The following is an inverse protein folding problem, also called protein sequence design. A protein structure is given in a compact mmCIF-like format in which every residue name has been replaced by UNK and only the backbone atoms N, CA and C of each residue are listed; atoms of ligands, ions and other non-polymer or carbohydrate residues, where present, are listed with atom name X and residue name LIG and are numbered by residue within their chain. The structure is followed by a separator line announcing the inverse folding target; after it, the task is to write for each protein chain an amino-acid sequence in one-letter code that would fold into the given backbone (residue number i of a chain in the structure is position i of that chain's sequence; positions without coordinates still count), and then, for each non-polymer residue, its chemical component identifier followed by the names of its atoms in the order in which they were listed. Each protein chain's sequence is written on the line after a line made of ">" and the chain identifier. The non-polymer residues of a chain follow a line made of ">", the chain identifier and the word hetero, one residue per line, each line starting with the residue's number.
data_IF_164029824025
#
_entry.id   IF_164029824025
#
_cell.length_a   1.000
_cell.length_b   1.000
_cell.length_c   1.000
_cell.angle_alpha   90.00
_cell.angle_beta   90.00
_cell.angle_gamma   90.00
#
_symmetry.space_group_name_H-M   'P 1'
#
loop_
_entity.id
_entity.type
_entity.pdbx_description
1 polymer ?
#
# COMPACT_ATOMS: atom_id res chain seq x y z
N UNK A 1 -23.65 -20.82 -4.48
CA UNK A 1 -24.27 -19.33 -4.17
C UNK A 1 -22.74 -18.90 -4.38
N UNK A 2 -23.14 -17.28 -4.94
CA UNK A 2 -21.72 -15.96 -5.17
C UNK A 2 -21.76 -15.23 -3.69
N UNK A 3 -20.32 -15.50 -3.27
CA UNK A 3 -20.74 -14.56 -2.27
C UNK A 3 -19.76 -13.53 -2.44
N UNK A 4 -20.58 -12.26 -2.17
CA UNK A 4 -19.93 -10.78 -2.77
C UNK A 4 -19.53 -10.41 -1.58
N UNK A 5 -18.34 -10.65 -0.85
CA UNK A 5 -17.41 -10.33 -0.10
C UNK A 5 -16.63 -11.64 -0.01
N UNK A 6 -15.99 -12.49 -0.70
CA UNK A 6 -14.69 -13.32 -0.89
C UNK A 6 -14.06 -14.11 0.44
N UNK A 7 -15.83 -14.22 1.35
CA UNK A 7 -15.75 -15.18 2.33
C UNK A 7 -15.92 -16.67 2.49
N UNK A 8 -15.14 -18.01 2.63
CA UNK A 8 -15.34 -18.86 1.56
C UNK A 8 -16.09 -19.80 2.91
N UNK A 9 -15.22 -19.89 4.16
CA UNK A 9 -16.19 -20.15 5.54
C UNK A 9 -15.90 -19.15 6.42
N UNK A 10 -17.02 -19.45 7.81
CA UNK A 10 -16.58 -19.01 9.15
C UNK A 10 -15.47 -19.28 9.68
N UNK A 11 -14.86 -18.69 10.58
CA UNK A 11 -13.50 -19.14 11.45
C UNK A 11 -14.21 -19.89 12.61
N UNK A 12 -13.29 -20.68 13.11
CA UNK A 12 -13.59 -21.37 14.41
C UNK A 12 -13.48 -20.06 15.56
N UNK A 13 -12.36 -19.10 15.22
CA UNK A 13 -12.19 -18.38 16.05
C UNK A 13 -13.53 -17.28 16.58
N UNK A 14 -14.29 -17.40 15.60
CA UNK A 14 -15.97 -16.49 15.75
C UNK A 14 -16.32 -17.24 16.64
N UNK A 15 -16.49 -18.20 17.01
CA UNK A 15 -17.47 -18.68 18.50
C UNK A 15 -17.08 -18.18 19.74
N UNK A 16 -15.84 -17.22 19.93
CA UNK A 16 -15.34 -16.37 21.17
C UNK A 16 -15.82 -15.50 21.56
N UNK A 17 -16.53 -15.28 22.45
CA UNK A 17 -17.36 -14.17 23.00
C UNK A 17 -17.00 -12.75 22.97
N UNK A 18 -15.47 -12.44 22.77
CA UNK A 18 -15.30 -11.41 22.94
C UNK A 18 -14.07 -11.28 21.80
N UNK A 19 -13.82 -11.74 20.73
CA UNK A 19 -13.17 -12.01 19.89
C UNK A 19 -13.54 -12.49 18.32
N UNK A 20 -13.50 -11.64 17.44
CA UNK A 20 -14.10 -11.98 15.51
C UNK A 20 -12.99 -12.18 15.28
N UNK A 21 -12.84 -12.44 14.04
CA UNK A 21 -11.86 -12.48 13.25
C UNK A 21 -11.60 -11.15 12.40
N UNK A 22 -12.62 -10.45 12.15
CA UNK A 22 -12.50 -9.43 11.33
C UNK A 22 -12.48 -8.14 12.22
N UNK A 23 -12.23 -8.09 13.46
CA UNK A 23 -12.27 -7.35 14.33
C UNK A 23 -11.36 -7.82 15.53
N UNK A 24 -10.64 -8.48 15.84
CA UNK A 24 -9.80 -9.04 16.85
C UNK A 24 -7.74 -9.11 16.39
N UNK A 25 -7.88 -8.62 15.22
CA UNK A 25 -6.64 -8.34 14.68
C UNK A 25 -6.53 -7.14 14.07
N UNK A 26 -5.16 -6.37 14.99
CA UNK A 26 -4.76 -4.83 14.08
C UNK A 26 -4.36 -5.32 12.42
N UNK A 27 -5.03 -4.19 11.76
CA UNK A 27 -4.41 -4.27 10.17
C UNK A 27 -3.15 -4.30 10.29
N UNK A 28 -2.01 -4.95 8.90
CA UNK A 28 -1.05 -4.55 8.50
C UNK A 28 -0.45 -3.80 7.40
N UNK A 29 -0.52 -2.07 7.99
CA UNK A 29 -0.52 -1.29 6.97
C UNK A 29 0.83 -1.71 5.67
N UNK A 30 1.80 -2.17 6.46
CA UNK A 30 2.32 -3.00 5.11
C UNK A 30 1.88 -4.09 4.05
N UNK A 31 1.55 -4.59 4.40
CA UNK A 31 0.77 -5.40 3.30
C UNK A 31 -0.43 -5.25 3.21
N UNK A 32 -1.03 -4.25 3.31
CA UNK A 32 -2.31 -4.18 3.42
C UNK A 32 -1.76 -2.85 1.67
N UNK A 33 -1.38 -1.66 2.37
CA UNK A 33 -0.98 -0.71 1.17
C UNK A 33 -0.17 -1.08 0.92
N UNK A 34 1.40 -1.41 1.08
CA UNK A 34 2.72 -1.14 0.12
C UNK A 34 2.63 -2.43 -0.12
N UNK A 35 2.27 -3.85 -0.08
CA UNK A 35 2.40 -4.85 -0.85
C UNK A 35 1.16 -5.31 -1.60
N UNK A 36 -0.01 -4.38 -1.39
CA UNK A 36 -1.14 -4.66 -1.91
C UNK A 36 -1.87 -3.72 -3.00
N UNK A 37 -2.37 -2.48 -2.36
CA UNK A 37 -3.55 -1.81 -2.96
C UNK A 37 -2.33 -0.92 -3.93
N UNK A 38 -1.46 -0.31 -3.48
CA UNK A 38 0.08 0.56 -3.87
C UNK A 38 0.02 0.09 -4.95
N UNK A 39 0.62 -0.84 -5.17
CA UNK A 39 1.35 -1.39 -6.36
C UNK A 39 0.55 -1.61 -7.04
N UNK A 40 -0.49 -2.57 -6.71
CA UNK A 40 -1.96 -2.66 -7.94
C UNK A 40 -2.44 -1.23 -8.56
N UNK A 41 -2.82 0.02 -7.83
CA UNK A 41 -2.89 1.00 -8.24
C UNK A 41 -2.21 1.83 -9.12
N UNK A 42 -0.92 1.99 -8.55
CA UNK A 42 0.15 2.47 -9.57
C UNK A 42 -0.01 1.76 -11.07
N UNK A 43 0.23 0.57 -10.85
CA UNK A 43 0.08 -0.46 -12.11
C UNK A 43 -0.86 0.19 -13.16
N UNK A 44 -2.03 0.10 -12.71
CA UNK A 44 -3.48 0.08 -13.29
C UNK A 44 -3.56 1.50 -14.12
N UNK A 45 -2.87 2.78 -13.11
CA UNK A 45 -2.73 4.02 -13.33
C UNK A 45 -1.41 4.80 -14.22
N UNK A 46 -0.54 4.07 -14.20
CA UNK A 46 0.64 3.98 -14.97
C UNK A 46 0.59 3.36 -16.17
N UNK A 47 -0.28 2.30 -16.33
CA UNK A 47 -0.43 1.39 -17.79
C UNK A 47 -1.26 2.19 -18.40
N UNK A 48 -2.47 2.99 -17.48
CA UNK A 48 -3.58 4.14 -18.60
C UNK A 48 -2.77 5.50 -19.27
N UNK A 49 -1.69 5.58 -18.48
CA UNK A 49 -0.79 6.53 -18.79
C UNK A 49 -0.23 6.26 -19.91
N UNK A 50 0.62 5.19 -19.99
CA UNK A 50 0.89 4.87 -21.15
C UNK A 50 0.23 4.81 -22.26
N UNK A 51 -0.63 4.26 -22.37
CA UNK A 51 -1.87 3.53 -23.21
C UNK A 51 -2.43 5.05 -23.81
N UNK A 52 -3.02 5.57 -23.14
CA UNK A 52 -3.31 7.17 -23.44
C UNK A 52 -2.01 8.32 -24.13
N UNK A 53 -0.98 7.57 -23.90
CA UNK A 53 0.62 8.74 -24.69
C UNK A 53 0.82 9.53 -23.88
N UNK A 54 0.33 9.83 -22.25
CA UNK A 54 0.22 10.97 -21.69
C UNK A 54 1.97 11.03 -21.30
N UNK A 55 2.63 9.44 -20.85
CA UNK A 55 4.32 9.23 -20.45
C UNK A 55 4.07 8.15 -21.42
N UNK A 56 5.49 8.04 -20.85
CA UNK A 56 5.92 6.68 -21.19
C UNK A 56 6.73 5.66 -20.42
N UNK A 57 6.74 4.65 -20.08
CA UNK A 57 7.58 3.83 -19.32
C UNK A 57 9.27 4.06 -18.73
N UNK A 58 9.86 4.43 -20.09
CA UNK A 58 11.26 4.87 -19.95
C UNK A 58 11.03 6.75 -19.50
N UNK A 59 10.28 6.94 -19.77
CA UNK A 59 10.18 8.55 -19.21
C UNK A 59 9.62 8.30 -17.95
N UNK A 60 9.09 7.59 -17.17
CA UNK A 60 8.90 7.41 -15.64
C UNK A 60 9.92 6.94 -14.80
N UNK A 61 10.61 5.92 -15.61
CA UNK A 61 11.79 5.29 -14.53
C UNK A 61 13.26 6.37 -14.78
N UNK A 62 13.18 7.25 -16.30
CA UNK A 62 14.12 7.89 -15.81
C UNK A 62 14.20 9.29 -14.59
N UNK A 63 12.77 9.91 -14.75
CA UNK A 63 11.81 10.42 -13.73
C UNK A 63 12.33 10.02 -12.02
N UNK A 64 11.83 8.69 -12.35
CA UNK A 64 12.35 7.50 -10.59
C UNK A 64 13.46 7.40 -10.28
N UNK A 65 14.93 7.35 -11.43
CA UNK A 65 16.08 7.18 -11.34
C UNK A 65 16.99 8.59 -10.85
N UNK A 66 16.56 9.61 -11.65
CA UNK A 66 16.97 10.86 -11.50
C UNK A 66 16.52 11.86 -10.54
N UNK A 67 15.31 11.35 -9.57
CA UNK A 67 14.62 12.17 -8.45
C UNK A 67 16.04 12.73 -7.37
N UNK A 68 16.09 14.10 -7.53
CA UNK A 68 16.85 14.54 -5.78
C UNK A 68 16.35 13.74 -4.77
N UNK A 69 16.34 12.54 -4.24
CA UNK A 69 15.87 11.76 -3.42
C UNK A 69 17.49 12.05 -1.57
N UNK A 70 16.62 12.59 -0.78
CA UNK A 70 16.94 12.95 0.53
C UNK A 70 17.79 12.32 1.20
N UNK A 71 18.51 12.30 2.10
CA UNK A 71 19.37 11.40 2.89
C UNK A 71 18.67 9.73 3.36
N UNK A 72 17.32 10.34 3.73
CA UNK A 72 16.55 9.32 4.87
C UNK A 72 16.14 8.48 3.44
N UNK A 73 15.66 8.91 2.29
CA UNK A 73 15.49 8.16 1.41
C UNK A 73 16.05 7.18 0.56
N UNK A 74 17.36 7.64 0.13
CA UNK A 74 18.62 6.70 -0.38
C UNK A 74 18.43 5.54 -0.28
N UNK A 75 18.42 4.97 1.05
CA UNK A 75 18.23 3.50 1.48
C UNK A 75 16.83 2.90 0.89
N UNK A 76 16.08 3.64 0.12
CA UNK A 76 14.64 3.01 -0.19
C UNK A 76 14.40 3.72 -0.87
N UNK A 77 15.47 3.35 -2.35
CA UNK A 77 14.77 4.58 -3.76
C UNK A 77 14.03 3.42 -4.46
N UNK A 78 12.99 3.89 -5.11
CA UNK A 78 12.23 2.96 -5.71
C UNK A 78 13.15 2.04 -6.89
N UNK A 79 13.09 0.83 -7.14
CA UNK A 79 13.02 0.33 -8.34
C UNK A 79 12.73 0.85 -9.65
N UNK A 80 13.44 0.24 -10.51
CA UNK A 80 12.99 0.47 -12.43
C UNK A 80 11.43 -0.46 -12.04
N UNK A 81 10.85 0.25 -12.32
CA UNK A 81 9.20 -0.11 -13.08
C UNK A 81 9.28 -1.20 -14.31
N UNK A 82 8.78 -2.19 -14.90
CA UNK A 82 9.20 -3.08 -15.75
C UNK A 82 7.58 -3.17 -16.70
N UNK A 83 7.49 -3.62 -18.12
CA UNK A 83 6.51 -3.67 -18.77
C UNK A 83 6.24 -5.15 -18.77
N UNK A 84 5.02 -5.64 -18.36
CA UNK A 84 4.79 -6.72 -18.70
C UNK A 84 3.33 -7.72 -18.46
N UNK A 85 3.34 -8.58 -19.62
CA UNK A 85 1.89 -8.94 -19.47
C UNK A 85 0.53 -7.64 -19.67
N UNK A 86 1.08 -6.73 -20.77
CA UNK A 86 0.39 -5.73 -21.47
C UNK A 86 -0.29 -4.59 -20.05
N UNK A 87 1.00 -4.48 -19.23
CA UNK A 87 0.53 -3.80 -17.94
C UNK A 87 1.83 -3.24 -17.03
N UNK A 88 2.05 -1.78 -16.86
CA UNK A 88 3.51 -1.53 -15.63
C UNK A 88 3.22 -2.81 -14.49
N UNK A 89 4.56 -3.44 -14.33
CA UNK A 89 4.72 -4.11 -13.33
C UNK A 89 5.82 -3.71 -11.99
N UNK A 90 4.88 -3.42 -10.86
CA UNK A 90 5.58 -2.76 -9.78
C UNK A 90 5.84 -3.42 -8.86
N UNK A 91 7.09 -3.44 -8.70
CA UNK A 91 7.92 -4.82 -8.19
C UNK A 91 8.94 -3.92 -7.06
N UNK A 92 8.47 -3.36 -5.97
CA UNK A 92 9.27 -3.19 -4.76
C UNK A 92 9.04 -3.62 -3.14
N UNK A 93 10.01 -3.80 -2.29
CA UNK A 93 9.82 -3.85 -1.18
C UNK A 93 8.86 -2.93 -0.67
N UNK A 94 8.21 -2.76 0.35
CA UNK A 94 7.02 -1.91 0.89
C UNK A 94 7.72 -0.81 1.09
N UNK A 95 9.33 -0.65 1.83
CA UNK A 95 9.58 0.30 1.91
C UNK A 95 10.05 1.21 0.80
N UNK A 96 10.24 0.75 -0.71
CA UNK A 96 10.56 1.36 -1.35
C UNK A 96 9.14 1.32 -2.33
N UNK A 97 8.02 1.14 -2.05
CA UNK A 97 6.48 1.38 -2.37
C UNK A 97 6.60 2.50 -0.92
N UNK A 98 6.60 2.54 -0.03
CA UNK A 98 6.29 3.48 0.80
C UNK A 98 7.14 5.07 0.52
N UNK A 99 8.39 5.07 -0.28
CA UNK A 99 9.21 5.95 -1.04
C UNK A 99 8.32 6.87 -2.07
N UNK A 100 8.16 5.30 -3.24
CA UNK A 100 7.29 5.92 -4.21
C UNK A 100 6.35 6.62 -3.87
N UNK A 101 5.43 6.23 -3.33
CA UNK A 101 3.65 6.44 -3.04
C UNK A 101 4.16 8.12 -2.36
N UNK A 102 4.86 8.53 -1.41
CA UNK A 102 5.65 9.80 -1.22
C UNK A 102 5.87 11.08 -2.23
N UNK A 103 6.39 10.26 -3.09
CA UNK A 103 7.37 11.19 -3.78
C UNK A 103 6.02 11.01 -5.48
N UNK A 104 5.43 10.32 -5.70
CA UNK A 104 5.56 9.84 -7.29
C UNK A 104 3.98 11.11 -7.41
N UNK A 105 3.62 12.26 -6.22
CA UNK A 105 2.94 12.73 -6.85
C UNK A 105 3.74 14.20 -7.40
N UNK A 106 4.84 14.15 -6.53
CA UNK A 106 6.04 15.60 -7.14
C UNK A 106 6.59 15.28 -8.69
N UNK A 107 7.06 13.43 -8.48
CA UNK A 107 7.62 13.17 -9.86
C UNK A 107 6.55 13.35 -10.91
N UNK A 108 5.41 13.15 -11.13
CA UNK A 108 4.49 13.16 -12.25
C UNK A 108 3.47 14.32 -12.22
N UNK A 109 3.34 14.86 -11.56
CA UNK A 109 2.08 16.07 -11.42
C UNK A 109 2.55 17.01 -12.43
N UNK A 110 3.62 17.61 -12.67
CA UNK A 110 3.36 18.12 -13.83
C UNK A 110 3.55 16.93 -15.45
N UNK A 111 3.75 16.11 -15.40
CA UNK A 111 3.19 15.13 -16.31
C UNK A 111 1.99 15.18 -17.03
N UNK A 112 1.40 14.68 -15.82
CA UNK A 112 -0.57 14.63 -15.76
C UNK A 112 -1.33 15.51 -15.87
N UNK A 113 -2.24 15.76 -17.48
CA UNK A 113 -3.23 16.60 -17.50
C UNK A 113 -4.16 17.00 -15.93
N UNK A 114 -4.30 18.12 -15.72
CA UNK A 114 -5.24 18.79 -14.65
C UNK A 114 -7.20 17.98 -14.72
N UNK A 115 -7.60 17.43 -13.77
CA UNK A 115 -8.60 16.37 -13.98
C UNK A 115 -8.64 15.24 -14.62
N UNK A 116 -8.00 15.10 -14.48
CA UNK A 116 -7.52 13.37 -14.49
C UNK A 116 -8.25 12.44 -13.45
N UNK A 117 -9.38 11.91 -13.46
CA UNK A 117 -10.00 10.98 -12.91
C UNK A 117 -8.83 9.70 -11.74
N UNK A 118 -8.04 9.19 -13.34
CA UNK A 118 -7.32 8.02 -12.71
C UNK A 118 -5.68 8.84 -11.62
N UNK A 119 -5.60 10.03 -12.37
CA UNK A 119 -4.59 10.94 -11.09
C UNK A 119 -5.69 10.85 -9.71
N UNK A 120 -6.95 11.75 -9.88
CA UNK A 120 -7.33 11.79 -8.75
C UNK A 120 -7.41 10.64 -7.82
N UNK A 121 -7.53 9.56 -8.64
CA UNK A 121 -7.65 7.91 -7.97
C UNK A 121 -6.45 8.08 -6.90
N UNK A 122 -5.00 8.08 -7.68
CA UNK A 122 -3.81 8.04 -7.27
C UNK A 122 -3.77 9.08 -6.10
N UNK A 123 -4.33 10.18 -6.09
CA UNK A 123 -4.16 11.28 -5.22
C UNK A 123 -4.74 10.58 -4.12
N UNK A 124 -6.11 10.27 -3.70
CA UNK A 124 -7.17 9.67 -2.76
C UNK A 124 -5.93 8.67 -2.23
N UNK A 125 -6.05 7.69 -3.24
CA UNK A 125 -4.63 6.77 -2.47
C UNK A 125 -3.60 6.94 -1.87
N UNK A 126 -2.69 8.06 -2.05
CA UNK A 126 -1.97 8.98 -1.21
C UNK A 126 -2.56 9.35 -0.10
N UNK A 127 -3.30 10.48 0.04
CA UNK A 127 -4.25 10.61 1.35
C UNK A 127 -4.25 9.53 2.13
N UNK A 128 -4.66 8.36 1.85
CA UNK A 128 -5.61 7.57 2.73
C UNK A 128 -3.97 6.92 3.51
N UNK A 129 -2.81 6.95 2.49
CA UNK A 129 -1.72 6.01 2.86
C UNK A 129 -1.28 7.11 3.83
N UNK A 130 -0.87 8.46 3.97
CA UNK A 130 -0.61 9.58 4.97
C UNK A 130 -1.19 9.63 5.94
N UNK A 131 -2.53 9.70 5.94
CA UNK A 131 -3.91 9.55 7.25
C UNK A 131 -3.76 7.95 8.02
N UNK A 132 -3.13 6.52 7.56
CA UNK A 132 -3.56 5.70 7.86
C UNK A 132 -1.82 5.52 8.32
N UNK A 133 -0.62 6.34 8.07
CA UNK A 133 0.53 6.01 8.76
C UNK A 133 1.20 7.61 9.89
N UNK A 134 -0.28 8.08 9.63
CA UNK A 134 -0.46 9.28 10.95
C UNK A 134 -0.04 8.20 12.60
N UNK A 135 0.92 9.31 13.12
CA UNK A 135 1.05 8.94 14.37
C UNK A 135 0.16 9.19 15.25
N UNK A 136 -0.45 10.27 14.82
CA UNK A 136 -1.82 10.71 15.92
C UNK A 136 -3.10 11.14 15.18
N UNK A 137 -4.23 10.57 15.70
CA UNK A 137 -5.48 10.76 15.29
C UNK A 137 -6.43 11.12 15.76
N UNK A 138 -7.03 12.86 15.31
CA UNK A 138 -8.57 13.00 16.06
C UNK A 138 -9.49 12.35 15.21
N UNK A 139 -10.93 12.52 16.17
CA UNK A 139 -11.63 12.09 15.33
C UNK A 139 -12.05 13.17 14.06
N UNK A 140 -11.70 13.76 13.80
CA UNK A 140 -11.78 14.65 12.28
C UNK A 140 -10.94 14.27 11.33
N UNK A 141 -9.75 13.34 11.86
CA UNK A 141 -9.25 13.22 11.17
C UNK A 141 -9.53 11.59 10.44
N UNK A 142 -10.61 11.04 11.47
CA UNK A 142 -10.43 9.63 11.07
C UNK A 142 -11.74 9.80 10.36
N UNK A 143 -12.63 10.71 10.48
CA UNK A 143 -13.59 11.07 9.46
C UNK A 143 -13.03 11.01 8.07
N UNK A 144 -12.25 12.18 8.05
CA UNK A 144 -11.68 12.30 6.56
C UNK A 144 -11.30 11.14 6.09
N UNK A 145 -10.52 10.31 7.15
CA UNK A 145 -10.07 9.11 6.38
C UNK A 145 -11.07 7.71 5.88
N UNK A 146 -12.33 7.88 6.72
CA UNK A 146 -13.56 7.70 6.19
C UNK A 146 -14.00 7.83 4.77
N UNK A 147 -14.51 9.35 4.81
CA UNK A 147 -14.47 10.27 3.34
C UNK A 147 -13.64 9.57 2.08
N UNK A 148 -11.96 10.09 2.72
CA UNK A 148 -11.49 9.65 1.25
C UNK A 148 -11.25 7.95 1.19
N UNK A 149 -11.30 6.90 1.96
CA UNK A 149 -11.97 5.37 1.30
C UNK A 149 -12.72 5.30 0.79
N UNK A 150 -14.15 6.17 1.09
CA UNK A 150 -14.83 6.21 0.25
C UNK A 150 -14.35 6.46 -1.38
N UNK A 151 -14.40 8.15 -1.10
CA UNK A 151 -14.07 8.33 -2.50
C UNK A 151 -13.26 7.93 -3.57
N UNK A 152 -12.39 7.16 -2.86
CA UNK A 152 -11.52 6.19 -3.63
C UNK A 152 -12.02 5.16 -4.04
N UNK A 153 -12.83 4.54 -3.36
CA UNK A 153 -13.30 2.74 -3.85
C UNK A 153 -14.37 3.40 -4.98
N UNK A 154 -15.21 4.58 -4.95
CA UNK A 154 -16.39 4.86 -5.34
C UNK A 154 -15.74 5.05 -7.00
N UNK A 155 -14.34 5.98 -6.96
CA UNK A 155 -13.51 6.29 -8.09
C UNK A 155 -13.17 5.26 -8.78
N UNK A 156 -12.75 4.22 -7.80
CA UNK A 156 -12.19 3.04 -8.23
C UNK A 156 -13.45 2.15 -9.11
N UNK A 157 -14.21 2.46 -8.92
CA UNK A 157 -15.70 1.75 -9.54
C UNK A 157 -16.00 1.78 -10.47
N UNK A 158 -15.49 3.39 -10.45
CA UNK A 158 -16.24 4.20 -12.31
C UNK A 158 -15.05 3.64 -13.26
N UNK A 159 -13.98 3.79 -12.83
CA UNK A 159 -12.68 3.51 -13.83
C UNK A 159 -12.74 2.45 -14.19
N UNK A 160 -12.94 1.44 -12.78
CA UNK A 160 -12.78 -0.34 -13.21
C UNK A 160 -13.88 -0.59 -12.90
N UNK A 161 -14.98 -0.85 -14.14
CA UNK A 161 -16.93 -1.66 -13.44
C UNK A 161 -15.98 -2.75 -13.80
N UNK A 162 -15.56 -3.56 -14.70
CA UNK A 162 -15.32 -4.68 -14.63
C UNK A 162 -14.42 -5.65 -13.91
N UNK A 163 -13.85 -4.94 -12.81
CA UNK A 163 -12.89 -5.37 -11.79
C UNK A 163 -13.27 -5.61 -10.65
N UNK A 164 -13.26 -6.25 -9.52
CA UNK A 164 -13.85 -6.67 -8.37
C UNK A 164 -12.66 -6.28 -7.72
N UNK A 165 -13.50 -5.59 -6.44
CA UNK A 165 -12.63 -5.04 -5.57
C UNK A 165 -11.88 -6.45 -4.59
N UNK A 166 -10.33 -6.22 -4.36
CA UNK A 166 -9.79 -6.76 -3.81
C UNK A 166 -10.02 -6.89 -2.11
N UNK A 167 -10.01 -7.82 -2.04
CA UNK A 167 -10.06 -8.02 -0.53
C UNK A 167 -9.16 -7.07 0.61
N UNK A 168 -8.09 -6.60 0.48
CA UNK A 168 -7.01 -5.33 0.62
C UNK A 168 -7.88 -4.18 0.58
N UNK A 169 -8.19 -3.72 -0.51
CA UNK A 169 -9.02 -2.88 -0.50
C UNK A 169 -10.36 -2.43 -0.23
N UNK A 170 -11.08 -3.44 -0.05
CA UNK A 170 -12.30 -3.74 1.06
C UNK A 170 -12.10 -3.32 2.14
N UNK A 171 -10.64 -3.81 3.23
CA UNK A 171 -10.82 -3.95 4.35
C UNK A 171 -9.86 -2.26 4.66
N UNK A 172 -9.84 -1.20 3.49
CA UNK A 172 -9.58 0.14 3.77
C UNK A 172 -10.85 0.42 4.99
N UNK A 173 -11.97 0.30 4.27
CA UNK A 173 -12.81 0.87 4.77
C UNK A 173 -13.15 0.31 6.35
N UNK A 174 -12.04 -0.05 7.23
CA UNK A 174 -12.31 -0.40 8.27
C UNK A 174 -10.85 0.18 9.06
N UNK A 175 -10.30 0.66 8.53
CA UNK A 175 -9.11 1.55 8.75
C UNK A 175 -9.65 2.91 9.90
N UNK A 176 -10.48 3.65 10.09
CA UNK A 176 -10.90 4.12 10.90
C UNK A 176 -11.32 3.89 12.23
N UNK A 177 -11.86 2.74 12.35
CA UNK A 177 -12.63 1.90 13.34
C UNK A 177 -11.36 1.17 13.98
N UNK A 178 -10.59 1.08 12.93
CA UNK A 178 -9.14 0.08 13.48
C UNK A 178 -8.73 0.70 14.52
N UNK A 179 -7.95 1.92 14.11
CA UNK A 179 -7.15 3.51 14.40
C UNK A 179 -7.57 3.89 15.77
N UNK A 180 -9.29 3.46 15.89
CA UNK A 180 -10.05 4.05 17.36
C UNK A 180 -9.74 2.60 18.29
N UNK A 181 -9.73 1.40 17.89
CA UNK A 181 -9.49 0.38 18.91
C UNK A 181 -8.23 0.12 18.93
N UNK A 182 -7.51 0.36 18.00
CA UNK A 182 -5.91 -0.18 18.22
C UNK A 182 -5.08 0.54 18.91
N UNK A 183 -5.22 2.01 18.24
CA UNK A 183 -4.23 3.24 18.17
C UNK A 183 -4.00 3.38 17.19
N UNK A 184 -2.66 4.36 16.32
CA UNK A 184 -2.01 4.69 15.51
C UNK A 184 -1.91 2.92 14.80
N UNK A 185 -1.84 2.43 13.52
CA UNK A 185 -1.68 1.82 13.22
C UNK A 185 -0.56 1.30 12.75
N UNK A 186 0.26 2.85 12.34
CA UNK A 186 1.52 2.60 12.12
C UNK A 186 2.72 2.19 13.32
N UNK A 187 2.01 1.99 14.12
CA UNK A 187 2.89 1.94 15.78
C UNK A 187 2.82 0.05 15.92
N UNK A 188 1.88 -0.83 14.84
CA UNK A 188 1.44 -1.89 14.85
C UNK A 188 2.28 -2.53 13.34
N UNK A 189 2.30 -1.85 12.75
CA UNK A 189 3.00 -2.10 11.16
C UNK A 189 4.04 -2.64 11.14
N UNK A 190 4.40 -4.40 10.54
CA UNK A 190 5.59 -5.09 10.15
C UNK A 190 6.54 -4.22 9.95
N UNK A 191 6.81 -3.42 9.05
CA UNK A 191 7.63 -2.90 8.78
C UNK A 191 9.05 -2.44 8.96
N UNK A 192 8.89 -2.19 10.20
CA UNK A 192 10.42 -1.98 11.41
C UNK A 192 10.64 -3.75 11.78
N UNK A 193 10.23 -4.84 12.23
CA UNK A 193 10.25 -6.17 12.13
C UNK A 193 10.60 -7.00 11.14
N UNK A 194 10.35 -6.64 10.08
CA UNK A 194 11.33 -6.87 8.51
C UNK A 194 12.31 -6.67 8.29
N UNK A 195 12.28 -4.67 8.78
CA UNK A 195 13.86 -4.34 8.94
C UNK A 195 14.91 -4.64 9.55
N UNK A 196 14.54 -5.66 10.77
CA UNK A 196 15.31 -5.70 12.07
C UNK A 196 15.56 -7.09 11.71
N UNK A 197 14.92 -7.97 10.86
CA UNK A 197 15.04 -9.59 10.44
C UNK A 197 15.52 -9.44 9.44
N UNK A 198 15.52 -8.77 8.24
CA UNK A 198 16.86 -8.40 7.25
C UNK A 198 18.20 -8.55 8.12
N UNK A 199 18.28 -7.57 9.16
CA UNK A 199 19.34 -7.38 9.42
C UNK A 199 20.03 -8.91 9.97
N UNK A 200 19.05 -9.83 10.43
CA UNK A 200 19.61 -10.89 11.03
C UNK A 200 19.51 -12.05 9.59
N UNK A 201 19.30 -12.07 8.70
CA UNK A 201 18.65 -12.91 7.24
C UNK A 201 20.18 -12.49 6.92
N UNK A 202 20.80 -11.02 6.66
CA UNK A 202 22.50 -10.85 6.03
C UNK A 202 23.26 -11.84 7.20
N UNK A 203 23.11 -11.11 8.07
CA UNK A 203 24.01 -11.89 9.56
C UNK A 203 24.09 -13.16 8.90
N UNK A 204 23.07 -14.05 9.16
CA UNK A 204 23.14 -15.49 8.66
C UNK A 204 23.96 -15.63 7.35
N UNK A 205 23.41 -15.17 6.34
CA UNK A 205 24.39 -15.43 5.30
C UNK A 205 25.70 -15.06 5.06
N UNK A 206 26.08 -13.88 5.73
CA UNK A 206 27.48 -13.51 6.11
C UNK A 206 28.18 -14.60 6.97
N UNK A 207 27.62 -15.20 7.62
CA UNK A 207 28.62 -16.16 8.46
C UNK A 207 28.17 -17.37 8.29
N UNK A 208 27.60 -17.88 7.22
CA UNK A 208 27.41 -19.49 6.96
C UNK A 208 27.26 -20.56 7.79
N UNK A 209 26.50 -19.67 9.10
CA UNK A 209 26.32 -20.80 9.92
C UNK A 209 24.73 -21.03 9.93
N UNK A 210 24.89 -22.18 9.93
CA UNK A 210 23.15 -23.27 9.40
C UNK A 210 23.04 -23.44 10.72
N UNK A 211 23.91 -23.46 11.76
CA UNK A 211 23.15 -24.14 13.16
C UNK A 211 23.74 -23.21 14.43
N UNK A 212 21.95 -23.30 14.83
CA UNK A 212 21.49 -22.51 15.71
C UNK A 212 20.68 -21.39 15.58
N UNK A 213 19.78 -21.49 15.05
CA UNK A 213 18.66 -20.18 15.27
C UNK A 213 18.81 -20.00 17.14
N UNK A 214 19.22 -18.62 17.22
CA UNK A 214 18.92 -18.22 18.43
C UNK A 214 17.93 -17.69 18.54
N UNK A 215 16.74 -18.26 19.37
CA UNK A 215 15.35 -17.56 19.38
C UNK A 215 15.90 -17.31 21.05
N UNK A 216 16.27 -15.93 21.07
CA UNK A 216 16.41 -15.76 22.45
C UNK A 216 14.79 -14.65 23.21
N UNK A 217 13.65 -15.33 24.01
CA UNK A 217 12.65 -14.77 24.27
C UNK A 217 12.71 -12.95 25.02
#
# INVERSE_FOLDING_TARGET
>A
MKTTYGIRKNSPFNCLQYFHVTEGLPPDLGHDLFEGVCPEIISKVLSYFIAEKLTSLKKVNDIISSFPYVVSDKSNIPSNLLWSGGRVVVKQKAAQMWCLMRLIFIMLGNVIPTGNDHWQLLLHLIEICDAATSPVHTPDTLTYLEHTVFDFLDLYKALFPLEKLTPKMHYLQHYSKHIERFGPLCNCWTLRYEAKHSVFKTMVRSTQNMKNKLYIH
#
